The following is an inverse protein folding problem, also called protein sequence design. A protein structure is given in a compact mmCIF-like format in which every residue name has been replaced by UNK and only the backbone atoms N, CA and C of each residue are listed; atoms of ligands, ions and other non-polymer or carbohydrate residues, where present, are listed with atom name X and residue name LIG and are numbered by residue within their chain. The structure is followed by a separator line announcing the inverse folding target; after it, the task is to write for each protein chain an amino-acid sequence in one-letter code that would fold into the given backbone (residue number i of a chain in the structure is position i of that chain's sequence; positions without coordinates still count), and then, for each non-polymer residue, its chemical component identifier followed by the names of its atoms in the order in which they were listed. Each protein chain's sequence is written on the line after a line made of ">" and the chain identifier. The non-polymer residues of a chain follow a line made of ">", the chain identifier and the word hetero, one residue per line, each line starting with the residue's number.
data_IF_661090943345
#
_entry.id   IF_661090943345
#
_cell.length_a   1.000
_cell.length_b   1.000
_cell.length_c   1.000
_cell.angle_alpha   90.00
_cell.angle_beta   90.00
_cell.angle_gamma   90.00
#
_symmetry.space_group_name_H-M   'P 1'
#
loop_
_entity.id
_entity.type
_entity.pdbx_description
1 polymer ?
#
# COMPACT_ATOMS: atom_id res chain seq x y z
N UNK A 1 -4.92 -20.97 6.76
CA UNK A 1 -3.55 -20.71 7.50
C UNK A 1 -3.58 -18.71 7.51
N UNK A 2 -3.41 -18.39 8.38
CA UNK A 2 -2.75 -16.80 7.97
C UNK A 2 -1.63 -16.71 8.42
N UNK A 3 -0.53 -17.50 7.23
CA UNK A 3 0.87 -17.59 7.17
C UNK A 3 1.48 -15.82 7.95
N UNK A 4 2.31 -15.86 8.80
CA UNK A 4 2.99 -14.80 9.37
C UNK A 4 3.94 -14.04 8.18
N UNK A 5 3.01 -12.81 7.85
CA UNK A 5 3.99 -12.04 7.14
C UNK A 5 5.20 -11.60 7.22
N UNK A 6 6.23 -11.43 6.24
CA UNK A 6 7.69 -11.19 6.73
C UNK A 6 8.28 -10.01 5.70
N UNK A 7 8.55 -9.14 6.03
CA UNK A 7 9.46 -8.12 4.78
C UNK A 7 10.49 -9.12 4.67
N UNK A 8 10.65 -9.31 3.08
CA UNK A 8 11.85 -9.89 2.55
C UNK A 8 12.26 -9.15 1.41
N UNK A 9 13.80 -8.73 1.93
CA UNK A 9 14.98 -8.34 1.28
C UNK A 9 15.21 -8.88 -0.02
N UNK A 10 14.62 -8.64 -1.39
CA UNK A 10 15.19 -9.24 -2.28
C UNK A 10 16.38 -8.44 -3.29
N UNK A 11 17.33 -8.90 -3.82
CA UNK A 11 18.29 -8.27 -4.75
C UNK A 11 18.68 -9.11 -5.66
N UNK A 12 18.93 -8.90 -7.19
CA UNK A 12 18.96 -9.34 -8.17
C UNK A 12 20.24 -8.06 -8.53
N UNK A 13 20.88 -8.66 -9.96
CA UNK A 13 22.20 -8.37 -10.37
C UNK A 13 21.68 -7.18 -11.09
N UNK A 14 20.66 -7.55 -12.26
CA UNK A 14 20.17 -6.51 -12.77
C UNK A 14 19.35 -5.95 -12.26
N UNK A 15 18.77 -5.72 -11.12
CA UNK A 15 17.53 -5.15 -10.65
C UNK A 15 17.47 -4.37 -9.58
N UNK A 16 17.11 -3.53 -8.66
CA UNK A 16 17.38 -3.03 -8.12
C UNK A 16 16.56 -3.90 -6.86
N UNK A 17 17.32 -3.61 -5.77
CA UNK A 17 16.74 -4.62 -4.05
C UNK A 17 15.49 -3.53 -3.96
N UNK A 18 14.53 -4.83 -3.66
CA UNK A 18 12.95 -4.62 -3.39
C UNK A 18 12.78 -5.43 -1.63
N UNK A 19 12.31 -4.35 -1.49
CA UNK A 19 11.38 -4.78 0.41
C UNK A 19 10.28 -5.57 -0.03
N UNK A 20 10.11 -6.56 -0.13
CA UNK A 20 8.53 -7.46 -0.24
C UNK A 20 8.02 -8.03 1.00
N UNK A 21 6.52 -7.70 1.31
CA UNK A 21 6.12 -8.50 2.77
C UNK A 21 5.38 -9.83 1.66
N UNK A 22 5.91 -11.09 2.32
CA UNK A 22 5.54 -12.27 1.85
C UNK A 22 5.24 -13.25 2.87
N UNK A 23 4.65 -14.35 2.81
CA UNK A 23 4.48 -15.30 3.48
C UNK A 23 5.79 -16.51 3.32
N UNK A 24 6.66 -16.06 2.13
CA UNK A 24 7.82 -17.39 2.15
C UNK A 24 8.54 -16.54 1.02
N UNK A 25 9.97 -16.87 0.91
CA UNK A 25 10.83 -16.67 0.07
C UNK A 25 10.30 -16.98 -1.40
N UNK A 26 9.87 -18.17 -1.85
CA UNK A 26 9.31 -17.98 -3.37
C UNK A 26 8.30 -17.09 -3.59
N UNK A 27 7.43 -16.96 -2.59
CA UNK A 27 6.44 -15.79 -2.74
C UNK A 27 6.67 -14.04 -3.19
N UNK A 28 7.85 -14.10 -2.29
CA UNK A 28 8.64 -12.70 -2.12
C UNK A 28 9.52 -12.52 -3.92
N UNK A 29 9.89 -13.95 -4.18
CA UNK A 29 10.78 -13.32 -5.30
C UNK A 29 9.88 -12.70 -6.44
N UNK A 30 8.23 -13.68 -6.65
CA UNK A 30 7.60 -13.37 -7.42
C UNK A 30 6.90 -12.25 -7.05
N UNK A 31 6.75 -11.73 -5.83
CA UNK A 31 6.28 -9.72 -5.57
C UNK A 31 7.30 -9.45 -6.25
N UNK A 32 8.71 -8.98 -5.94
CA UNK A 32 9.51 -8.92 -6.29
C UNK A 32 9.51 -8.23 -7.86
N UNK A 33 9.99 -9.75 -8.54
CA UNK A 33 9.39 -9.48 -10.29
C UNK A 33 8.41 -8.64 -10.71
N UNK A 34 7.09 -8.83 -9.78
CA UNK A 34 5.84 -7.95 -9.91
C UNK A 34 6.47 -6.26 -9.81
N UNK A 35 7.04 -6.11 -8.81
CA UNK A 35 7.78 -4.77 -8.70
C UNK A 35 8.70 -4.10 -9.97
N UNK A 36 9.48 -5.11 -10.39
CA UNK A 36 10.41 -4.87 -11.59
C UNK A 36 9.58 -4.76 -12.77
N UNK A 37 8.30 -4.83 -12.96
CA UNK A 37 7.70 -4.74 -13.97
C UNK A 37 7.55 -5.97 -14.82
N UNK A 38 7.95 -7.36 -14.69
CA UNK A 38 8.64 -8.54 -15.69
C UNK A 38 7.79 -9.65 -14.58
N UNK A 39 6.94 -9.95 -14.12
CA UNK A 39 6.43 -10.68 -13.73
C UNK A 39 6.11 -11.85 -14.66
N UNK A 40 6.50 -12.29 -15.88
CA UNK A 40 6.26 -13.42 -16.89
C UNK A 40 7.85 -14.06 -16.40
N UNK A 41 8.51 -13.45 -16.21
CA UNK A 41 10.39 -13.85 -16.19
C UNK A 41 10.51 -14.34 -14.89
N UNK A 42 9.82 -14.38 -14.05
CA UNK A 42 9.97 -14.82 -12.63
C UNK A 42 11.05 -15.94 -12.17
N UNK A 43 10.30 -16.93 -13.11
CA UNK A 43 11.40 -18.24 -13.22
C UNK A 43 12.68 -18.10 -13.48
N UNK A 44 12.74 -17.63 -14.26
CA UNK A 44 14.53 -17.04 -14.68
C UNK A 44 14.93 -16.49 -13.89
N UNK A 45 14.07 -15.57 -13.55
CA UNK A 45 15.30 -14.27 -12.21
C UNK A 45 15.15 -15.16 -10.84
N UNK A 46 14.51 -16.25 -10.68
CA UNK A 46 14.36 -16.87 -9.45
C UNK A 46 15.65 -17.27 -8.56
N UNK A 47 16.65 -17.99 -9.80
CA UNK A 47 17.55 -18.65 -9.61
C UNK A 47 18.79 -17.70 -9.05
N UNK A 48 18.60 -16.37 -9.48
CA UNK A 48 19.59 -15.12 -9.14
C UNK A 48 19.44 -14.37 -8.43
N UNK A 49 18.20 -14.43 -7.83
CA UNK A 49 17.50 -13.72 -6.24
C UNK A 49 18.28 -14.02 -5.40
N UNK A 50 19.39 -12.83 -4.48
CA UNK A 50 19.14 -13.35 -3.33
C UNK A 50 17.92 -12.65 -2.53
N UNK A 51 17.74 -13.31 -1.54
CA UNK A 51 16.66 -13.45 -0.92
C UNK A 51 16.73 -13.17 0.98
N UNK A 52 16.66 -12.35 1.46
CA UNK A 52 16.76 -12.21 2.87
C UNK A 52 15.68 -12.13 3.99
N UNK A 53 15.22 -12.53 4.76
CA UNK A 53 14.34 -12.50 6.07
C UNK A 53 14.49 -11.44 6.74
N UNK A 54 13.52 -10.17 6.80
CA UNK A 54 13.99 -9.59 7.56
C UNK A 54 12.52 -9.47 8.87
N UNK A 55 12.27 -8.47 9.60
CA UNK A 55 11.51 -8.46 10.28
C UNK A 55 9.90 -8.57 10.29
N UNK A 56 9.04 -9.66 11.29
CA UNK A 56 7.75 -9.30 10.83
C UNK A 56 6.81 -7.83 9.88
N UNK A 57 6.39 -8.60 9.35
CA UNK A 57 5.67 -7.02 8.72
C UNK A 57 4.48 -6.44 9.18
N UNK A 58 4.75 -5.24 9.74
CA UNK A 58 3.53 -4.58 10.97
C UNK A 58 2.54 -4.42 9.70
N UNK A 59 1.71 -4.68 10.08
CA UNK A 59 0.03 -3.74 9.85
C UNK A 59 0.20 -2.16 9.75
N UNK A 60 0.01 -1.26 8.32
CA UNK A 60 0.14 -0.32 8.28
C UNK A 60 -1.06 0.58 9.65
N UNK A 61 -0.83 1.00 10.19
CA UNK A 61 -1.38 1.98 11.15
C UNK A 61 -1.73 3.54 10.52
N UNK A 62 -3.29 3.71 10.50
CA UNK A 62 -3.89 5.02 10.15
C UNK A 62 -3.02 6.12 10.37
N UNK A 63 -2.53 7.01 9.59
CA UNK A 63 -2.18 8.32 9.73
C UNK A 63 -2.42 9.16 10.94
N UNK A 64 -4.06 9.04 10.61
CA UNK A 64 -5.25 9.81 11.01
C UNK A 64 -5.85 9.40 12.36
N UNK A 65 -6.49 8.23 12.40
CA UNK A 65 -7.15 7.59 13.83
C UNK A 65 -5.80 6.50 14.12
N UNK A 66 -5.16 6.13 13.74
CA UNK A 66 -3.83 5.52 14.76
C UNK A 66 -4.47 3.76 14.62
N UNK A 67 -5.54 3.25 14.17
CA UNK A 67 -6.27 2.17 13.44
C UNK A 67 -5.38 1.29 12.77
N UNK A 68 -4.82 0.42 13.07
CA UNK A 68 -4.61 -1.08 12.45
C UNK A 68 -5.55 -1.10 10.99
N UNK A 69 -5.08 -1.41 9.67
CA UNK A 69 -5.81 -1.51 8.65
C UNK A 69 -4.96 -2.16 7.44
N UNK A 70 -5.58 -3.04 6.62
CA UNK A 70 -5.65 -3.76 5.33
C UNK A 70 -4.38 -4.98 6.09
N UNK A 71 -3.54 -4.82 5.13
CA UNK A 71 -2.36 -6.12 4.89
C UNK A 71 -1.50 -5.99 5.70
N UNK A 72 -0.33 -6.58 6.05
CA UNK A 72 0.73 -6.71 6.61
C UNK A 72 1.63 -6.42 5.43
N UNK A 73 2.22 -5.11 5.84
CA UNK A 73 3.36 -4.74 5.02
C UNK A 73 2.61 -3.80 3.46
N UNK A 74 1.42 -3.35 3.33
CA UNK A 74 1.21 -2.54 3.04
C UNK A 74 1.71 -0.95 3.54
N UNK A 75 1.74 -0.21 2.87
CA UNK A 75 2.22 1.14 2.89
C UNK A 75 1.26 2.01 3.92
N UNK A 76 2.01 2.71 4.83
CA UNK A 76 1.32 3.34 6.08
C UNK A 76 0.58 4.65 5.20
N UNK A 77 -0.74 4.96 5.34
CA UNK A 77 -1.66 5.77 5.13
C UNK A 77 -2.97 6.13 5.62
N UNK A 78 -3.77 6.50 4.87
CA UNK A 78 -5.62 7.08 5.38
C UNK A 78 -5.95 5.53 5.40
N UNK A 79 -6.73 4.97 6.64
CA UNK A 79 -7.77 4.21 6.21
C UNK A 79 -8.60 4.22 5.69
N UNK A 80 -9.83 3.21 4.98
CA UNK A 80 -10.62 3.60 4.09
C UNK A 80 -11.54 4.00 4.74
N UNK A 81 -11.92 4.50 6.19
CA UNK A 81 -12.77 5.33 6.55
C UNK A 81 -12.46 6.80 6.86
N UNK A 82 -10.90 6.53 6.92
CA UNK A 82 -11.03 7.81 7.24
C UNK A 82 -10.61 8.65 5.82
N UNK A 83 -10.27 8.19 4.81
CA UNK A 83 -10.50 8.62 3.31
C UNK A 83 -11.78 9.01 3.05
N UNK A 84 -12.86 8.00 3.04
CA UNK A 84 -14.71 7.91 3.25
C UNK A 84 -15.35 9.70 3.94
N UNK A 85 -14.22 9.57 5.12
CA UNK A 85 -14.73 10.95 5.52
C UNK A 85 -13.89 12.01 5.17
N UNK A 86 -12.91 11.92 4.63
CA UNK A 86 -12.61 13.31 3.96
C UNK A 86 -12.88 13.67 2.34
N UNK A 87 -13.62 12.53 1.78
CA UNK A 87 -14.33 12.72 0.48
C UNK A 87 -15.64 13.12 0.93
N UNK A 88 -16.85 12.89 1.99
CA UNK A 88 -17.42 13.44 2.84
C UNK A 88 -17.72 14.85 3.00
N UNK A 89 -16.86 15.46 3.59
CA UNK A 89 -16.20 16.40 4.00
C UNK A 89 -15.77 17.55 2.68
N UNK A 90 -15.38 17.06 2.28
CA UNK A 90 -15.27 17.50 0.73
C UNK A 90 -16.25 17.66 -0.52
N UNK A 91 -17.51 17.01 -0.51
CA UNK A 91 -18.45 17.15 -0.72
C UNK A 91 -19.77 17.81 -0.30
N UNK A 92 -19.79 17.88 1.15
CA UNK A 92 -20.55 19.02 2.09
C UNK A 92 -19.56 19.97 1.82
N UNK A 93 -18.42 20.29 1.50
CA UNK A 93 -18.04 22.45 1.21
C UNK A 93 -18.30 22.09 0.05
N UNK A 94 -18.17 20.89 -0.96
CA UNK A 94 -18.82 21.95 -2.29
C UNK A 94 -20.21 22.16 -2.21
N UNK A 95 -20.98 21.58 -1.66
CA UNK A 95 -22.55 21.99 -1.58
C UNK A 95 -22.70 23.13 -0.95
N UNK A 96 -21.82 23.78 0.20
CA UNK A 96 -22.08 24.66 0.80
C UNK A 96 -21.99 25.87 -0.21
N UNK A 97 -20.27 25.96 -0.93
CA UNK A 97 -20.13 26.78 -2.07
C UNK A 97 -21.49 26.86 -3.13
N UNK A 98 -22.25 25.34 -3.19
CA UNK A 98 -23.51 25.67 -4.57
C UNK A 98 -24.40 26.62 -3.79
N UNK A 99 -25.14 26.53 -2.30
CA UNK A 99 -26.22 27.06 -1.76
C UNK A 99 -25.64 28.42 -1.69
N UNK A 100 -24.69 29.19 -1.23
CA UNK A 100 -23.80 30.49 -1.36
C UNK A 100 -24.51 31.36 -2.45
N UNK A 101 -24.49 30.84 -3.42
CA UNK A 101 -24.78 31.26 -4.77
C UNK A 101 -26.60 31.93 -4.87
N UNK A 102 -27.01 32.22 -3.73
CA UNK A 102 -28.79 32.08 -3.75
C UNK A 102 -28.58 33.84 -4.49
N UNK A 103 -29.17 34.14 -5.67
CA UNK A 103 -29.06 35.64 -6.13
C UNK A 103 -30.44 35.94 -5.13
N UNK A 104 -29.83 37.05 -4.09
CA UNK A 104 -30.85 37.38 -3.15
C UNK A 104 -30.46 38.65 -1.91
N UNK A 105 -29.13 38.43 -2.13
CA UNK A 105 -28.69 39.78 -0.48
C UNK A 105 -27.73 40.72 -1.17
N UNK A 106 -28.48 41.35 -1.97
CA UNK A 106 -27.60 42.97 -1.73
C UNK A 106 -29.10 44.11 -1.62
N UNK A 107 -28.83 44.15 0.19
CA UNK A 107 -29.64 44.78 0.78
C UNK A 107 -28.73 46.66 0.29
#
# INVERSE_FOLDING_TARGET
>A
MKGTVYLYEVSHPDYPTVTVPSIGPDSATVEAARRWGVPELWGRLAGYCTVRRGGRAARPRCTRCGREFGTAGQAAGKCPDCLRSEELHRRQMANIRGSDRRPGMRG
#
